data_IF_162395947669
#
_entry.id   IF_162395947669
#
_cell.length_a   1.000
_cell.length_b   1.000
_cell.length_c   1.000
_cell.angle_alpha   90.00
_cell.angle_beta   90.00
_cell.angle_gamma   90.00
#
_symmetry.space_group_name_H-M   'P 1'
#
loop_
_entity.id
_entity.type
_entity.pdbx_description
1 polymer ?
#
# COMPACT_ATOMS: atom_id res chain seq x y z
N UNK A 1 12.72 -11.90 10.16
CA UNK A 1 12.51 -10.37 10.80
C UNK A 1 13.30 -9.68 10.05
N UNK A 2 14.43 -9.47 9.56
CA UNK A 2 15.42 -8.60 8.73
C UNK A 2 14.44 -8.30 7.40
N UNK A 3 14.10 -8.92 6.95
CA UNK A 3 13.37 -8.48 5.48
C UNK A 3 12.12 -8.05 5.63
N UNK A 4 10.89 -8.42 6.57
CA UNK A 4 9.50 -8.20 7.12
C UNK A 4 10.36 -6.35 7.54
N UNK A 5 11.02 -6.51 8.30
CA UNK A 5 11.71 -4.55 8.92
C UNK A 5 11.73 -3.89 7.74
N UNK A 6 12.43 -4.64 6.68
CA UNK A 6 12.85 -3.50 5.47
C UNK A 6 11.39 -3.58 4.62
N UNK A 7 10.81 -4.66 4.56
CA UNK A 7 9.39 -4.03 3.69
C UNK A 7 8.48 -3.27 4.32
N UNK A 8 8.15 -3.20 5.92
CA UNK A 8 7.35 -2.19 6.57
C UNK A 8 8.04 -1.07 6.30
N UNK A 9 9.42 -0.72 6.28
CA UNK A 9 9.86 0.69 6.18
C UNK A 9 10.06 1.13 4.73
N UNK A 10 10.17 0.19 3.43
CA UNK A 10 9.69 0.43 2.51
C UNK A 10 8.40 0.72 2.21
N UNK A 11 7.45 0.43 3.01
CA UNK A 11 6.02 0.81 3.24
C UNK A 11 5.74 2.50 3.39
N UNK A 12 6.63 2.79 4.53
CA UNK A 12 6.43 3.76 5.11
C UNK A 12 7.31 4.69 4.16
N UNK A 13 7.93 4.41 3.61
CA UNK A 13 9.00 5.15 2.44
C UNK A 13 8.34 5.93 1.76
N UNK A 14 7.26 4.91 0.78
CA UNK A 14 6.89 4.94 -0.23
C UNK A 14 5.46 5.84 0.24
N UNK A 15 4.57 5.72 1.18
CA UNK A 15 3.81 6.37 1.32
C UNK A 15 4.42 7.75 1.98
N UNK A 16 5.55 8.52 2.61
CA UNK A 16 5.42 9.80 2.60
C UNK A 16 6.16 9.71 1.33
N UNK A 17 6.72 9.53 0.14
CA UNK A 17 7.30 10.43 -0.78
C UNK A 17 6.15 9.89 -1.75
N UNK A 18 5.01 9.68 -1.72
CA UNK A 18 3.87 9.81 -2.37
C UNK A 18 3.23 11.24 -1.87
N UNK A 19 3.19 11.04 -0.78
CA UNK A 19 2.07 12.04 -0.07
C UNK A 19 3.37 13.81 -0.23
N UNK A 20 4.86 13.06 -0.57
CA UNK A 20 5.54 14.47 -0.61
C UNK A 20 5.60 15.29 -2.14
N UNK A 21 5.43 14.25 -2.88
CA UNK A 21 5.55 14.64 -4.14
C UNK A 21 3.90 15.08 -4.94
N UNK A 22 2.97 14.55 -4.32
CA UNK A 22 1.26 15.10 -4.68
C UNK A 22 1.31 16.45 -3.81
N UNK A 23 2.36 16.74 -3.27
CA UNK A 23 1.98 18.12 -1.73
C UNK A 23 0.72 17.64 -1.39
N UNK A 24 0.31 16.33 -0.58
CA UNK A 24 -1.63 16.85 -0.64
C UNK A 24 -0.82 15.43 -0.13
N UNK A 25 -2.30 14.68 1.06
CA UNK A 25 -2.28 13.63 1.46
C UNK A 25 -2.16 13.63 3.11
N UNK A 26 -2.35 12.29 3.75
CA UNK A 26 -1.69 12.25 4.99
C UNK A 26 -0.65 11.05 5.27
N UNK A 27 0.37 11.65 5.97
CA UNK A 27 1.50 10.66 6.11
C UNK A 27 1.34 10.14 7.34
N UNK A 28 0.60 9.92 8.06
CA UNK A 28 0.55 9.93 10.08
C UNK A 28 0.00 8.31 10.02
N UNK A 29 -1.20 8.18 8.86
CA UNK A 29 -1.82 6.63 9.37
C UNK A 29 -0.79 6.01 8.62
N UNK A 30 -0.31 5.98 7.80
CA UNK A 30 0.33 4.72 6.32
C UNK A 30 1.86 4.71 7.40
N UNK A 31 2.21 5.65 8.02
CA UNK A 31 3.89 5.61 8.83
C UNK A 31 2.91 4.39 10.10
N UNK A 32 2.08 4.97 10.66
CA UNK A 32 1.80 4.29 12.07
C UNK A 32 0.80 2.93 11.62
N UNK A 33 0.26 2.57 10.53
CA UNK A 33 -0.67 1.29 10.37
C UNK A 33 0.64 0.36 9.26
N UNK A 34 1.55 0.65 9.27
CA UNK A 34 2.30 -0.28 8.10
C UNK A 34 3.08 -1.37 8.63
N UNK A 35 3.21 -1.59 9.97
CA UNK A 35 3.51 -2.92 10.88
C UNK A 35 2.07 -3.99 10.52
N UNK A 36 1.39 -2.95 10.94
CA UNK A 36 -0.19 -3.81 10.58
C UNK A 36 -0.71 -4.54 9.40
N UNK A 37 -0.69 -3.55 8.82
CA UNK A 37 -1.26 -3.60 7.89
C UNK A 37 -0.16 -5.02 6.71
N UNK A 38 1.05 -4.49 6.88
CA UNK A 38 2.25 -5.84 5.82
C UNK A 38 2.04 -7.13 6.76
N UNK A 39 1.59 -7.23 7.77
CA UNK A 39 1.88 -8.29 8.85
C UNK A 39 0.19 -8.76 8.28
N UNK A 40 -0.44 -8.32 7.82
CA UNK A 40 -1.89 -8.59 7.82
C UNK A 40 -1.85 -9.51 6.22
N UNK A 41 -1.18 -8.93 5.57
CA UNK A 41 -1.30 -8.63 3.84
C UNK A 41 -0.08 -10.11 3.57
N UNK A 42 0.67 -10.04 4.38
CA UNK A 42 1.93 -11.46 3.96
C UNK A 42 1.49 -12.59 5.15
N UNK A 43 0.78 -12.60 6.15
CA UNK A 43 0.99 -13.50 6.67
C UNK A 43 -0.52 -14.33 6.98
N UNK A 44 -1.46 -13.20 7.28
CA UNK A 44 -2.90 -13.88 7.38
C UNK A 44 -3.78 -13.93 6.61
N UNK A 45 -4.02 -13.25 5.41
CA UNK A 45 -4.95 -12.36 4.52
C UNK A 45 -4.60 -13.64 3.27
N UNK A 46 -5.83 -14.32 2.63
CA UNK A 46 -5.48 -14.99 1.85
C UNK A 46 -5.35 -14.38 0.48
N UNK A 47 -4.81 -14.06 -0.42
CA UNK A 47 -4.61 -13.36 -1.63
C UNK A 47 -3.81 -13.86 -2.44
N UNK A 48 -3.68 -13.49 -3.95
CA UNK A 48 -3.05 -13.57 -5.02
C UNK A 48 -2.76 -13.17 -5.62
N UNK A 49 -1.59 -12.31 -6.12
CA UNK A 49 -1.81 -11.09 -6.87
C UNK A 49 -1.51 -11.53 -8.60
N UNK A 50 -1.81 -12.34 -8.41
CA UNK A 50 -1.77 -13.30 -9.69
C UNK A 50 -2.85 -13.53 -10.32
N UNK A 51 -3.65 -13.40 -9.40
CA UNK A 51 -5.31 -13.59 -9.68
C UNK A 51 -6.30 -12.76 -8.42
N UNK A 52 -6.27 -11.62 -8.85
CA UNK A 52 -6.42 -10.98 -7.65
C UNK A 52 -8.22 -10.60 -8.12
N UNK A 53 -8.84 -11.52 -8.80
CA UNK A 53 -10.17 -11.66 -8.73
C UNK A 53 -10.66 -13.13 -8.29
N UNK A 54 -9.62 -13.72 -7.60
CA UNK A 54 -9.41 -15.40 -7.23
C UNK A 54 -10.88 -15.21 -6.35
N UNK A 55 -12.01 -16.13 -5.80
CA UNK A 55 -13.45 -16.25 -5.94
C UNK A 55 -12.82 -16.03 -4.10
N UNK A 56 -12.26 -17.11 -3.84
CA UNK A 56 -12.24 -17.05 -2.19
C UNK A 56 -10.85 -16.79 -2.02
N UNK A 57 -10.86 -15.57 -1.90
CA UNK A 57 -10.00 -14.23 -1.22
C UNK A 57 -10.49 -13.88 -0.33
N UNK A 58 -10.21 -13.64 0.49
CA UNK A 58 -9.97 -12.49 1.38
C UNK A 58 -9.86 -10.97 0.80
N UNK A 59 -10.86 -9.97 1.54
CA UNK A 59 -11.05 -9.02 1.23
C UNK A 59 -10.34 -7.73 1.40
N UNK A 60 -10.05 -6.76 1.08
CA UNK A 60 -9.41 -5.77 2.14
C UNK A 60 -9.92 -4.76 1.72
N UNK A 61 -11.05 -3.69 2.74
CA UNK A 61 -11.31 -2.65 2.76
C UNK A 61 -10.84 -1.85 3.99
N UNK A 62 -10.23 -0.69 3.22
CA UNK A 62 -9.65 0.73 3.84
C UNK A 62 -10.34 1.70 3.90
N UNK A 63 -11.26 1.80 5.37
CA UNK A 63 -12.34 2.85 5.70
C UNK A 63 -11.93 3.72 6.15
N UNK A 64 -10.66 3.45 6.45
CA UNK A 64 -9.43 5.49 6.60
C UNK A 64 -8.84 6.18 5.42
N UNK A 65 -10.11 6.69 4.38
CA UNK A 65 -9.46 7.02 3.47
C UNK A 65 -8.41 7.77 3.18
N UNK A 66 -8.15 8.95 4.44
CA UNK A 66 -6.63 8.91 4.40
C UNK A 66 -5.89 8.99 4.64
N UNK A 67 -5.56 7.44 4.66
CA UNK A 67 -4.95 6.46 4.35
C UNK A 67 -4.28 5.72 3.16
N UNK A 68 -4.82 6.47 2.46
CA UNK A 68 -5.00 5.58 1.07
C UNK A 68 -3.48 5.43 0.12
N UNK A 69 -2.66 6.59 0.70
CA UNK A 69 -0.91 6.36 -0.01
C UNK A 69 -0.63 4.63 1.20
N UNK A 70 -1.04 4.19 1.89
CA UNK A 70 -0.90 3.12 2.25
C UNK A 70 -1.33 1.52 1.68
N UNK A 71 -2.60 1.84 0.93
CA UNK A 71 -3.06 0.73 0.32
C UNK A 71 -2.47 0.51 -1.08
N UNK A 72 -1.94 1.87 -1.67
CA UNK A 72 -1.47 1.97 -3.16
C UNK A 72 0.14 1.17 -2.73
N UNK A 73 0.49 1.75 -1.79
CA UNK A 73 2.22 1.29 -1.24
C UNK A 73 1.99 -0.38 -1.65
N UNK A 74 1.01 -0.67 -0.61
CA UNK A 74 0.71 -2.35 -0.73
C UNK A 74 0.78 -3.16 -1.91
N UNK A 75 0.22 -2.22 -2.47
CA UNK A 75 -0.31 -2.99 -4.13
C UNK A 75 0.44 -2.91 -4.99
N UNK A 76 1.78 -2.04 -4.95
CA UNK A 76 2.93 -2.28 -5.55
C UNK A 76 3.96 -3.25 -5.16
N UNK A 77 3.89 -3.37 -3.75
CA UNK A 77 4.68 -3.92 -3.14
C UNK A 77 4.34 -5.67 -2.97
N UNK A 78 3.16 -5.99 -2.95
CA UNK A 78 2.80 -7.07 -3.30
C UNK A 78 2.32 -7.28 -4.64
N UNK A 79 2.77 -6.60 -5.60
CA UNK A 79 3.01 -7.22 -7.08
C UNK A 79 1.49 -7.35 -7.63
N UNK A 80 0.60 -6.22 -7.56
CA UNK A 80 -0.91 -6.32 -8.02
C UNK A 80 -0.69 -5.49 -9.40
N UNK A 81 0.52 -4.78 -9.62
CA UNK A 81 0.29 -4.23 -10.92
C UNK A 81 0.37 -2.86 -11.16
N UNK A 82 0.53 -2.23 -10.19
CA UNK A 82 0.67 -0.74 -9.77
C UNK A 82 2.20 -0.83 -9.82
N UNK A 83 2.66 0.49 -10.55
CA UNK A 83 4.10 0.59 -11.14
C UNK A 83 4.49 1.78 -9.99
N UNK A 84 5.52 2.15 -9.59
CA UNK A 84 6.31 3.15 -9.26
C UNK A 84 5.95 4.77 -10.05
N UNK A 85 5.07 4.25 -11.42
CA UNK A 85 4.79 5.57 -12.37
C UNK A 85 2.90 6.19 -12.00
N UNK A 86 2.84 4.98 -10.93
CA UNK A 86 1.42 5.03 -10.70
C UNK A 86 1.51 5.78 -9.19
N UNK A 87 2.64 4.94 -8.65
CA UNK A 87 2.59 5.72 -6.93
C UNK A 87 2.92 7.11 -7.40
N UNK A 88 3.59 7.73 -8.42
CA UNK A 88 4.56 8.91 -8.33
C UNK A 88 3.03 10.12 -8.81
N UNK A 89 2.03 9.41 -9.65
CA UNK A 89 0.57 9.50 -9.69
C UNK A 89 0.05 10.24 -8.68
N UNK A 90 0.23 10.04 -7.31
CA UNK A 90 -1.10 9.80 -6.46
C UNK A 90 -1.78 10.65 -6.01
N UNK A 91 -3.08 11.16 -6.19
CA UNK A 91 -3.62 12.23 -5.75
C UNK A 91 -3.97 13.59 -7.18
N UNK A 92 -3.35 12.92 -8.17
CA UNK A 92 -2.98 13.56 -9.69
C UNK A 92 -4.38 13.61 -10.40
N UNK A 93 -4.65 14.54 -11.32
CA UNK A 93 -5.80 14.21 -11.97
C UNK A 93 -4.87 13.56 -12.95
N UNK A 94 -6.33 12.58 -13.66
CA UNK A 94 -5.81 11.70 -14.48
C UNK A 94 -4.54 10.44 -14.01
N UNK A 95 -4.80 10.13 -12.74
CA UNK A 95 -4.04 9.14 -12.51
C UNK A 95 -5.09 8.00 -11.84
N UNK A 96 -4.49 6.89 -11.49
CA UNK A 96 -5.64 5.61 -10.89
C UNK A 96 -6.41 6.09 -9.79
#
# INVERSE_FOLDING_TARGET
MRKEKLAINTLRVLSSEMVDKANSGHPGLPLGAAPMAFTLWNRQMKHNPKNPNWINRDRFILSAGHGSALIYSLLHVFRYGLTMDDLKGFRQLDSL
#
